data_IF_065583120348
#
_entry.id   IF_065583120348
#
_cell.length_a   1.000
_cell.length_b   1.000
_cell.length_c   1.000
_cell.angle_alpha   90.00
_cell.angle_beta   90.00
_cell.angle_gamma   90.00
#
_symmetry.space_group_name_H-M   'P 1'
#
loop_
_entity.id
_entity.type
_entity.pdbx_description
1 polymer ?
#
# COMPACT_ATOMS: atom_id res chain seq x y z
N UNK A 1 0.80 24.12 -1.03
CA UNK A 1 1.33 22.72 -0.61
C UNK A 1 -0.16 22.43 0.05
N UNK A 2 -0.55 21.15 -0.38
CA UNK A 2 -1.85 20.22 0.07
C UNK A 2 -1.06 19.22 1.40
N UNK A 3 -1.86 18.94 1.89
CA UNK A 3 -1.13 18.14 2.96
C UNK A 3 -0.96 16.66 2.32
N UNK A 4 -1.66 16.39 1.20
CA UNK A 4 -0.94 14.96 0.63
C UNK A 4 0.77 15.27 0.12
N UNK A 5 0.92 16.57 -0.61
CA UNK A 5 2.28 16.90 -1.18
C UNK A 5 3.07 17.06 0.18
N UNK A 6 2.98 17.48 1.09
CA UNK A 6 3.49 17.66 2.64
C UNK A 6 4.04 15.63 2.70
N UNK A 7 2.78 14.77 3.41
CA UNK A 7 3.21 14.05 3.26
C UNK A 7 3.80 12.69 2.58
N UNK A 8 3.60 13.30 1.49
CA UNK A 8 4.56 12.11 0.23
C UNK A 8 6.10 12.81 0.38
N UNK A 9 6.30 13.76 0.78
CA UNK A 9 7.44 14.52 1.01
C UNK A 9 7.99 13.59 2.38
N UNK A 10 7.25 13.80 3.60
CA UNK A 10 7.68 12.96 4.75
C UNK A 10 8.00 11.61 4.56
N UNK A 11 6.83 10.76 3.79
CA UNK A 11 7.71 9.28 3.11
C UNK A 11 8.90 9.19 2.33
N UNK A 12 9.46 10.35 2.21
CA UNK A 12 10.98 10.42 1.28
C UNK A 12 11.89 10.63 2.72
N UNK A 13 11.10 11.01 4.03
CA UNK A 13 12.69 11.01 4.64
C UNK A 13 13.54 10.08 4.90
N UNK A 14 14.83 10.46 5.34
CA UNK A 14 15.81 9.18 5.72
C UNK A 14 15.73 8.89 7.05
N UNK A 15 14.68 8.98 8.15
CA UNK A 15 14.35 8.50 9.28
C UNK A 15 12.99 7.80 9.21
N UNK A 16 13.33 6.38 9.17
CA UNK A 16 12.03 5.48 8.90
C UNK A 16 10.66 5.82 10.11
N UNK A 17 10.48 6.35 11.07
CA UNK A 17 10.00 6.90 12.39
C UNK A 17 8.90 8.13 11.91
N UNK A 18 9.71 8.88 11.10
CA UNK A 18 9.00 9.44 9.99
C UNK A 18 8.15 9.62 8.76
N UNK A 19 8.69 8.62 7.85
CA UNK A 19 7.78 7.90 6.78
C UNK A 19 6.97 6.98 7.71
N UNK A 20 7.06 6.78 8.96
CA UNK A 20 6.03 5.28 9.61
C UNK A 20 5.10 6.65 9.68
N UNK A 21 5.40 7.74 10.32
CA UNK A 21 4.29 8.33 11.00
C UNK A 21 3.71 9.43 9.87
N UNK A 22 4.37 9.41 9.01
CA UNK A 22 3.26 9.61 7.25
C UNK A 22 2.60 9.24 6.94
N UNK A 23 2.98 7.18 6.59
CA UNK A 23 2.06 6.67 6.35
C UNK A 23 0.25 6.35 7.26
N UNK A 24 0.72 6.57 8.14
CA UNK A 24 0.08 6.39 9.63
C UNK A 24 -1.12 7.08 9.31
N UNK A 25 -0.50 8.89 8.94
CA UNK A 25 -1.58 10.16 8.88
C UNK A 25 -1.91 9.78 7.06
N UNK A 26 -1.15 9.00 6.63
CA UNK A 26 -2.14 8.99 5.14
C UNK A 26 -3.32 8.18 5.25
N UNK A 27 -3.31 6.75 6.24
CA UNK A 27 -4.06 6.07 6.57
C UNK A 27 -5.42 6.53 6.82
N UNK A 28 -5.82 7.62 7.38
CA UNK A 28 -6.45 8.74 8.00
C UNK A 28 -6.59 9.57 7.02
N UNK A 29 -6.21 10.20 6.13
CA UNK A 29 -6.04 11.04 5.05
C UNK A 29 -7.54 10.85 3.64
N UNK A 30 -7.98 11.56 2.82
CA UNK A 30 -8.80 11.12 2.29
C UNK A 30 -8.34 10.27 1.22
N UNK A 31 -9.46 9.78 -0.09
CA UNK A 31 -9.28 8.77 -0.41
C UNK A 31 -7.96 9.03 -1.63
N UNK A 32 -7.02 10.15 -2.25
CA UNK A 32 -6.28 10.66 -2.55
C UNK A 32 -4.89 9.84 -2.24
N UNK A 33 -5.17 9.47 -0.71
CA UNK A 33 -3.67 9.02 -0.26
C UNK A 33 -3.45 7.56 -0.34
N UNK A 34 -4.28 6.71 -1.56
CA UNK A 34 -4.10 5.77 -1.95
C UNK A 34 -2.96 5.33 -2.48
N UNK A 35 -2.89 6.10 -3.77
CA UNK A 35 -1.26 5.48 -4.27
C UNK A 35 0.20 5.59 -3.17
N UNK A 36 0.10 6.91 -2.52
CA UNK A 36 1.09 6.98 -1.76
C UNK A 36 1.25 5.60 -0.50
N UNK A 37 0.30 5.24 -0.16
CA UNK A 37 0.18 3.73 0.89
C UNK A 37 0.52 2.73 -0.12
N UNK A 38 0.42 2.62 -1.30
CA UNK A 38 1.14 1.90 -2.25
C UNK A 38 2.02 2.18 -2.47
N UNK A 39 3.15 2.98 -2.52
CA UNK A 39 4.29 3.54 -2.59
C UNK A 39 4.84 2.76 -1.17
N UNK A 40 4.34 3.39 -0.10
CA UNK A 40 4.60 2.77 1.75
C UNK A 40 4.79 1.21 1.11
N UNK A 41 4.45 0.24 0.59
CA UNK A 41 4.61 -0.83 0.74
C UNK A 41 5.65 -1.48 0.25
N UNK A 42 6.63 -0.83 -0.05
CA UNK A 42 7.75 -0.99 -0.91
C UNK A 42 8.98 -0.40 0.05
N UNK A 43 8.35 0.02 1.12
CA UNK A 43 9.66 0.46 2.10
C UNK A 43 10.38 0.07 2.96
N UNK A 44 12.10 0.42 2.89
CA UNK A 44 12.83 -0.41 3.46
C UNK A 44 13.06 -0.75 5.19
N UNK A 45 11.65 -0.11 5.62
CA UNK A 45 11.54 -0.71 7.10
C UNK A 45 10.23 -1.43 7.40
N UNK A 46 9.87 -2.61 7.45
CA UNK A 46 8.63 -3.11 7.68
C UNK A 46 7.63 -2.73 8.89
N UNK A 47 8.15 -1.84 9.81
CA UNK A 47 7.40 -1.16 10.19
C UNK A 47 5.86 0.30 9.59
N UNK A 48 7.03 0.91 8.48
CA UNK A 48 6.71 1.20 7.66
C UNK A 48 5.32 0.39 6.42
N UNK A 49 5.92 -0.48 6.11
CA UNK A 49 4.52 -1.45 5.31
C UNK A 49 3.71 -1.98 6.22
N UNK A 50 3.99 -2.07 7.15
CA UNK A 50 2.83 -3.01 7.76
C UNK A 50 1.49 -2.03 8.32
N UNK A 51 2.63 -0.41 8.49
CA UNK A 51 1.18 0.48 8.31
C UNK A 51 0.40 0.96 6.90
N UNK A 52 1.24 1.01 6.27
CA UNK A 52 0.91 1.10 4.89
C UNK A 52 -0.28 -0.15 4.54
N UNK A 53 -0.06 -1.41 5.05
CA UNK A 53 -1.22 -2.23 4.92
C UNK A 53 -2.23 -2.21 5.50
N UNK A 54 -2.21 -1.89 6.78
CA UNK A 54 -3.50 -1.77 7.72
C UNK A 54 -4.02 -0.06 6.99
N UNK A 55 -3.57 0.81 6.89
CA UNK A 55 -4.41 2.17 5.96
C UNK A 55 -4.99 1.57 4.68
N UNK A 56 -4.04 1.00 3.96
CA UNK A 56 -5.08 0.25 2.78
C UNK A 56 -6.56 -0.66 3.21
N UNK A 57 -6.02 -1.64 4.37
CA UNK A 57 -7.39 -2.38 4.39
C UNK A 57 -8.35 -1.47 5.19
N UNK A 58 -8.26 -0.66 6.09
CA UNK A 58 -8.89 0.74 6.76
C UNK A 58 -10.00 1.50 5.53
N UNK A 59 -9.19 1.97 4.12
CA UNK A 59 -10.16 2.35 3.04
C UNK A 59 -10.90 1.39 2.12
N UNK A 60 -10.41 0.20 2.28
CA UNK A 60 -10.60 -0.68 1.12
C UNK A 60 -11.87 -0.47 0.00
N UNK A 61 -12.45 -0.95 -0.79
CA UNK A 61 -12.85 -0.83 -1.92
C UNK A 61 -11.94 -1.09 -3.18
N UNK A 62 -12.55 -1.83 -4.42
CA UNK A 62 -11.83 -1.68 -5.80
C UNK A 62 -10.56 -1.14 -5.74
N UNK A 63 -10.56 0.37 -5.96
CA UNK A 63 -9.39 1.19 -5.91
C UNK A 63 -8.32 0.58 -4.93
N UNK A 64 -8.14 0.35 -3.77
CA UNK A 64 -7.18 -0.68 -3.19
C UNK A 64 -6.82 -1.99 -3.71
N UNK A 65 -7.81 -2.90 -4.05
CA UNK A 65 -7.68 -4.21 -4.31
C UNK A 65 -7.10 -4.24 -5.47
N UNK A 66 -7.25 -3.38 -6.69
CA UNK A 66 -6.57 -3.17 -8.19
C UNK A 66 -5.08 -2.89 -7.93
N UNK A 67 -5.58 -1.95 -6.76
CA UNK A 67 -3.64 -1.51 -6.68
C UNK A 67 -2.50 -2.17 -5.81
N UNK A 68 -3.53 -3.27 -5.02
CA UNK A 68 -2.07 -3.82 -4.46
C UNK A 68 -2.24 -5.08 -5.28
N UNK A 69 -3.44 -6.04 -6.45
CA UNK A 69 -3.02 -6.76 -7.24
C UNK A 69 -1.85 -6.36 -8.07
N UNK A 70 -1.59 -4.78 -8.64
CA UNK A 70 -1.07 -4.15 -9.44
C UNK A 70 0.47 -4.06 -8.71
N UNK A 71 0.54 -4.81 -7.57
CA UNK A 71 1.96 -4.63 -6.79
C UNK A 71 2.49 -6.09 -6.70
N UNK A 72 1.99 -6.79 -6.98
CA UNK A 72 2.21 -8.47 -6.80
C UNK A 72 3.68 -8.46 -7.99
N UNK A 73 3.25 -8.03 -8.87
CA UNK A 73 4.11 -7.70 -10.34
C UNK A 73 5.24 -6.94 -10.04
N UNK A 74 5.45 -6.31 -8.93
CA UNK A 74 6.89 -5.35 -8.60
C UNK A 74 8.13 -6.24 -8.46
N UNK A 75 8.27 -6.66 -9.58
CA UNK A 75 9.79 -7.40 -9.53
C UNK A 75 10.93 -6.79 -8.88
N UNK A 76 11.29 -6.19 -9.01
CA UNK A 76 12.81 -5.95 -7.70
C UNK A 76 12.49 -5.32 -6.64
N UNK A 77 11.00 -5.45 -6.07
CA UNK A 77 10.61 -5.23 -4.39
C UNK A 77 9.74 -6.30 -3.74
N UNK A 78 10.77 -7.45 -3.47
CA UNK A 78 10.10 -8.52 -2.55
C UNK A 78 9.46 -7.78 -1.28
N UNK A 79 9.77 -6.49 -0.68
CA UNK A 79 8.90 -6.40 0.36
C UNK A 79 7.63 -5.76 -0.17
N UNK A 80 7.91 -4.84 -0.97
CA UNK A 80 6.28 -4.26 -1.74
C UNK A 80 5.42 -5.89 -2.18
N UNK A 81 5.91 -6.81 -2.75
CA UNK A 81 4.97 -8.30 -3.27
C UNK A 81 4.17 -8.44 -1.95
N UNK A 82 5.65 -8.65 -0.92
CA UNK A 82 5.13 -9.68 0.40
C UNK A 82 3.53 -8.83 1.32
N UNK A 83 4.07 -7.83 0.98
CA UNK A 83 2.46 -6.38 1.70
C UNK A 83 2.03 -6.47 0.91
N UNK A 84 1.79 -6.62 -0.59
CA UNK A 84 0.81 -6.48 -1.02
C UNK A 84 0.24 -8.05 -0.97
N UNK A 85 0.85 -8.70 -0.91
CA UNK A 85 -0.04 -10.08 -0.91
C UNK A 85 -0.80 -10.21 0.97
N UNK A 86 0.02 -10.23 1.80
CA UNK A 86 -0.68 -9.83 3.16
C UNK A 86 -1.78 -8.84 3.55
N UNK A 87 -2.17 -7.70 2.45
CA UNK A 87 -2.95 -7.24 2.79
C UNK A 87 -4.35 -8.03 2.24
N UNK A 88 -4.04 -8.29 0.40
CA UNK A 88 -5.11 -9.14 -0.09
C UNK A 88 -5.48 -10.34 0.30
N UNK A 89 -4.66 -10.96 1.09
CA UNK A 89 -5.20 -12.16 2.25
C UNK A 89 -6.00 -11.67 3.37
N UNK A 90 -6.01 -10.50 3.77
CA UNK A 90 -6.29 -10.13 4.99
C UNK A 90 -7.68 -9.56 4.60
N UNK A 91 -7.71 -8.65 3.49
CA UNK A 91 -9.26 -8.35 2.18
C UNK A 91 -10.03 -9.63 2.50
N UNK A 92 -9.09 -10.58 1.70
CA UNK A 92 -10.29 -11.57 2.06
C UNK A 92 -10.45 -11.77 0.53
N UNK A 93 -12.01 -12.24 0.84
CA UNK A 93 -13.02 -12.71 -0.45
C UNK A 93 -12.97 -11.97 -1.55
N UNK A 94 -12.92 -10.40 -1.00
CA UNK A 94 -13.53 -9.15 -1.60
C UNK A 94 -12.18 -9.25 -2.72
N UNK A 95 -11.01 -9.91 -2.40
CA UNK A 95 -9.89 -9.82 -3.25
C UNK A 95 -9.64 -11.27 -4.58
N UNK A 96 -10.89 -11.63 -4.67
CA UNK A 96 -10.81 -12.96 -5.10
C UNK A 96 -10.95 -12.60 -6.59
N UNK A 97 -11.87 -11.68 -7.02
CA UNK A 97 -12.40 -11.60 -8.57
C UNK A 97 -10.97 -10.38 -9.02
N UNK A 98 -10.23 -9.19 -8.57
CA UNK A 98 -9.46 -9.12 -9.18
C UNK A 98 -8.09 -9.61 -9.39
N UNK A 99 -7.67 -10.92 -8.33
CA UNK A 99 -7.34 -11.91 -8.64
C UNK A 99 -7.00 -12.65 -9.64
N UNK A 100 -8.47 -13.22 -10.26
CA UNK A 100 -8.50 -14.09 -11.40
C UNK A 100 -7.58 -13.66 -12.24
N UNK A 101 -7.96 -12.45 -12.98
CA UNK A 101 -6.89 -12.40 -14.28
C UNK A 101 -5.62 -12.93 -14.42
N UNK A 102 -5.07 -13.07 -13.01
CA UNK A 102 -3.75 -13.00 -13.17
C UNK A 102 -3.27 -14.67 -13.00
N UNK A 103 -4.14 -15.58 -13.02
CA UNK A 103 -4.66 -17.10 -12.78
C UNK A 103 -4.55 -17.52 -14.02
N UNK A 104 -5.20 -16.76 -15.10
CA UNK A 104 -5.63 -16.98 -16.94
C UNK A 104 -4.27 -16.90 -17.23
N UNK A 105 -3.76 -15.77 -17.27
CA UNK A 105 -2.17 -15.34 -18.08
C UNK A 105 -1.18 -16.63 -17.84
N UNK A 106 -0.93 -17.05 -19.20
CA UNK A 106 0.08 -18.21 -19.21
C UNK A 106 1.31 -17.57 -19.70
#
# INVERSE_FOLDING_TARGET
MSTLELLSRKLESQDAEERREAAVDLGRAERGAIPLLLRALGDPDWRVRKTAVEGLIAFGGDDVTNGLVQRLSAEDNAGARNSAIEALSQIGAAAVGPLLPLLDSE
#
